data_IF_394182461604
#
_entry.id   IF_394182461604
#
_cell.length_a   1.000
_cell.length_b   1.000
_cell.length_c   1.000
_cell.angle_alpha   90.00
_cell.angle_beta   90.00
_cell.angle_gamma   90.00
#
_symmetry.space_group_name_H-M   'P 1'
#
loop_
_entity.id
_entity.type
_entity.pdbx_description
1 polymer ?
#
# COMPACT_ATOMS: atom_id res chain seq x y z
N UNK A 1 3.38 -9.98 -13.90
CA UNK A 1 2.66 -8.72 -14.37
C UNK A 1 2.78 -7.58 -14.18
N UNK A 2 2.90 -6.77 -14.92
CA UNK A 2 3.22 -5.11 -13.87
C UNK A 2 1.69 -4.43 -13.38
N UNK A 3 1.85 -3.74 -11.89
CA UNK A 3 0.58 -3.57 -11.52
C UNK A 3 1.35 -2.10 -10.97
N UNK A 4 0.02 -0.49 -11.49
CA UNK A 4 0.50 0.44 -10.50
C UNK A 4 -1.27 0.75 -10.20
N UNK A 5 -1.06 1.07 -8.86
CA UNK A 5 -2.13 1.42 -7.67
C UNK A 5 -2.43 2.35 -8.07
N UNK A 6 -3.89 2.60 -8.02
CA UNK A 6 -4.27 4.21 -8.42
C UNK A 6 -4.87 4.97 -6.99
N UNK A 7 -4.86 4.22 -6.29
CA UNK A 7 -5.29 4.80 -4.47
C UNK A 7 -5.27 3.47 -3.79
N UNK A 8 -4.90 3.94 -2.40
CA UNK A 8 -4.97 2.81 -1.46
C UNK A 8 -5.42 3.61 -0.08
N UNK A 9 -6.05 3.19 0.31
CA UNK A 9 -6.24 3.23 2.46
C UNK A 9 -5.33 2.08 3.09
N UNK A 10 -4.82 2.81 4.06
CA UNK A 10 -4.09 1.92 5.10
C UNK A 10 -4.17 2.25 6.04
N UNK A 11 -4.76 0.92 6.84
CA UNK A 11 -4.97 0.82 8.00
C UNK A 11 -3.60 1.27 9.32
N UNK A 12 -3.44 2.22 9.43
CA UNK A 12 -2.27 3.12 9.99
C UNK A 12 -2.67 2.65 11.82
N UNK A 13 -3.50 1.71 12.42
CA UNK A 13 -3.90 1.79 13.72
C UNK A 13 -3.08 0.90 13.92
N UNK A 14 -2.40 1.07 15.28
CA UNK A 14 -1.61 -0.07 16.17
C UNK A 14 -2.53 -0.56 17.01
N UNK A 15 -2.65 -1.76 17.25
CA UNK A 15 -2.81 -2.34 18.80
C UNK A 15 -2.22 -2.26 20.08
N UNK A 16 -0.98 -1.64 19.74
CA UNK A 16 -0.17 -1.55 21.07
C UNK A 16 -0.53 -0.11 21.08
N UNK A 17 -0.16 1.20 20.47
CA UNK A 17 -0.44 2.56 20.71
C UNK A 17 -1.58 3.27 19.55
N UNK A 18 -2.57 3.76 20.60
CA UNK A 18 -3.43 4.52 20.20
C UNK A 18 -2.88 5.96 19.17
N UNK A 19 -1.78 6.44 18.96
CA UNK A 19 -2.03 6.83 18.24
C UNK A 19 -1.33 6.95 17.21
N UNK A 20 -1.93 7.21 15.65
CA UNK A 20 -1.78 7.06 14.73
C UNK A 20 -0.60 7.61 14.13
N UNK A 21 0.27 7.21 12.89
CA UNK A 21 1.78 8.26 12.64
C UNK A 21 1.06 9.81 12.62
N UNK A 22 2.15 10.29 12.22
CA UNK A 22 1.70 12.01 11.74
C UNK A 22 1.62 11.65 10.15
N UNK A 23 0.85 12.60 9.97
CA UNK A 23 -0.09 12.69 8.69
C UNK A 23 1.24 12.91 7.31
N UNK A 24 2.47 13.80 7.89
CA UNK A 24 3.42 13.64 6.75
C UNK A 24 3.62 11.89 6.44
N UNK A 25 3.98 11.70 7.22
CA UNK A 25 4.80 9.93 7.09
C UNK A 25 3.69 8.81 6.17
N UNK A 26 2.23 9.12 6.92
CA UNK A 26 1.16 8.72 6.06
C UNK A 26 1.41 9.14 4.43
N UNK A 27 1.03 10.39 4.10
CA UNK A 27 1.17 10.76 3.19
C UNK A 27 2.54 10.30 2.19
N UNK A 28 3.52 10.12 2.89
CA UNK A 28 4.65 9.76 1.80
C UNK A 28 4.58 8.34 2.25
N UNK A 29 3.75 7.39 2.96
CA UNK A 29 3.52 6.17 2.43
C UNK A 29 2.88 5.95 1.57
N UNK A 30 1.68 6.30 1.38
CA UNK A 30 0.78 6.31 0.44
C UNK A 30 1.57 6.87 -1.21
N UNK A 31 1.91 8.04 -1.30
CA UNK A 31 2.68 8.15 -2.46
C UNK A 31 3.85 7.50 -2.92
N UNK A 32 4.67 6.98 -1.81
CA UNK A 32 5.63 5.87 -2.01
C UNK A 32 5.06 5.13 -3.13
N UNK A 33 4.13 4.48 -2.66
CA UNK A 33 3.02 3.72 -2.76
C UNK A 33 2.45 3.87 -4.55
N UNK A 34 1.99 4.51 -4.80
CA UNK A 34 1.09 5.49 -5.65
C UNK A 34 2.44 5.43 -6.88
N UNK A 35 3.83 5.62 -6.82
CA UNK A 35 4.70 6.59 -7.35
C UNK A 35 5.42 5.08 -7.74
N UNK A 36 5.44 3.49 -7.46
CA UNK A 36 6.02 2.38 -7.67
C UNK A 36 5.43 1.77 -8.68
N UNK A 37 6.32 1.08 -9.64
CA UNK A 37 5.42 0.15 -10.03
C UNK A 37 5.76 -1.47 -9.14
N UNK A 38 4.91 -2.35 -9.26
CA UNK A 38 4.86 -3.39 -8.86
C UNK A 38 5.09 -4.64 -9.74
N UNK A 39 5.61 -5.51 -9.98
CA UNK A 39 5.65 -6.65 -10.44
C UNK A 39 5.05 -7.73 -9.74
N UNK A 40 4.26 -8.38 -10.03
CA UNK A 40 3.78 -9.97 -9.05
C UNK A 40 3.37 -10.76 -10.36
N UNK A 41 2.81 -12.25 -9.78
CA UNK A 41 3.16 -13.24 -10.62
C UNK A 41 1.86 -13.33 -10.73
N UNK A 42 0.97 -12.91 -9.83
CA UNK A 42 -1.08 -12.72 -9.64
C UNK A 42 -1.09 -11.78 -9.06
N UNK A 43 -2.29 -11.62 -9.01
CA UNK A 43 -3.20 -10.11 -9.11
C UNK A 43 -3.06 -10.34 -7.20
N UNK A 44 -3.58 -11.68 -6.97
CA UNK A 44 -3.66 -11.61 -5.70
C UNK A 44 -2.30 -11.31 -4.71
N UNK A 45 -1.45 -11.65 -5.21
CA UNK A 45 -0.12 -11.00 -5.04
C UNK A 45 0.12 -9.77 -4.37
N UNK A 46 -0.62 -8.62 -5.05
CA UNK A 46 -0.09 -7.17 -5.02
C UNK A 46 -0.24 -6.66 -3.56
N UNK A 47 -1.38 -7.42 -2.66
CA UNK A 47 -1.75 -6.81 -1.77
C UNK A 47 -0.52 -7.29 -0.12
N UNK A 48 -0.27 -8.65 -0.83
CA UNK A 48 1.12 -8.99 0.26
C UNK A 48 2.23 -8.48 0.00
N UNK A 49 2.11 -7.77 -1.53
CA UNK A 49 3.56 -7.45 -1.70
C UNK A 49 3.61 -6.11 -1.13
N UNK A 50 2.58 -5.25 -0.91
CA UNK A 50 2.76 -4.07 -0.72
C UNK A 50 3.16 -3.72 0.63
N UNK A 51 2.19 -4.75 1.42
CA UNK A 51 2.13 -4.77 2.65
C UNK A 51 3.27 -5.08 3.31
N UNK A 52 4.36 -6.28 2.80
CA UNK A 52 5.38 -6.53 3.37
C UNK A 52 6.11 -5.15 3.00
N UNK A 53 6.19 -4.54 1.98
CA UNK A 53 7.02 -3.16 2.24
C UNK A 53 7.38 -2.15 2.71
N UNK A 54 5.59 -1.99 2.96
CA UNK A 54 4.87 -0.86 3.85
C UNK A 54 5.11 -0.63 5.13
N UNK A 55 5.08 -2.16 5.87
CA UNK A 55 4.84 -2.33 6.84
C UNK A 55 3.53 -2.39 7.19
N UNK A 56 2.57 -1.99 7.14
CA UNK A 56 0.77 -1.39 7.50
C UNK A 56 0.21 -2.51 6.44
N UNK A 57 -1.05 -2.82 7.60
CA UNK A 57 -2.07 -2.97 6.97
C UNK A 57 -2.64 -2.17 5.69
N UNK A 58 -3.77 -3.26 4.82
CA UNK A 58 -4.06 -2.23 3.55
C UNK A 58 -6.05 -2.55 3.69
N UNK A 59 -6.25 -1.21 4.34
CA UNK A 59 -7.69 -1.73 4.23
C UNK A 59 -8.57 -1.25 3.22
N UNK A 60 -7.72 -0.61 1.85
CA UNK A 60 -8.61 -1.10 0.47
C UNK A 60 -7.11 -0.65 -0.10
N UNK A 61 -7.30 -1.17 -1.64
CA UNK A 61 -6.59 -0.60 -2.62
C UNK A 61 -7.35 -0.84 -3.92
N UNK A 62 -7.20 0.52 -4.92
CA UNK A 62 -7.61 -0.15 -6.14
C UNK A 62 -6.50 0.40 -7.34
N UNK A 63 -6.31 -0.43 -8.11
CA UNK A 63 -4.98 -0.68 -8.74
C UNK A 63 -5.50 -0.92 -10.27
N UNK A 64 -4.27 -1.17 -11.19
CA UNK A 64 -4.50 -1.41 -12.68
C UNK A 64 -3.63 -2.07 -13.10
N UNK A 65 -3.88 -3.11 -13.60
CA UNK A 65 -2.94 -4.52 -13.98
C UNK A 65 -2.61 -3.32 -15.98
N UNK A 66 -0.90 -2.86 -15.64
CA UNK A 66 -0.53 -2.56 -16.98
C UNK A 66 0.12 -3.45 -17.40
N UNK A 67 0.02 -3.66 -19.35
CA UNK A 67 0.08 -4.56 -20.31
C UNK A 67 0.82 -4.18 -20.69
#
# INVERSE_FOLDING_TARGET
>A
MKVKVKSIEIDFSDDVCDCPPNTNYQNDVISSVLNSEWIVNDEKEIVNMIENEIGWCIYKIDYEIMR
#
